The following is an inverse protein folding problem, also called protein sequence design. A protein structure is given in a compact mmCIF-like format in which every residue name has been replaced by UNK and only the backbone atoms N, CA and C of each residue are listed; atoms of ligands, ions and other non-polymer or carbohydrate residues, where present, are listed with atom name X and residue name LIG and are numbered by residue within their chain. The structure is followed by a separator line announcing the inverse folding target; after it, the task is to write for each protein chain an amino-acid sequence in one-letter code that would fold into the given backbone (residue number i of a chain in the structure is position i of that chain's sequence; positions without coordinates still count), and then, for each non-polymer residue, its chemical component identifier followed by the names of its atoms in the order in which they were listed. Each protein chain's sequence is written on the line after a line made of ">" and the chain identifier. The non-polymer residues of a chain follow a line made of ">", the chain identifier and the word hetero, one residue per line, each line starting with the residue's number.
data_IF_203207510485
#
_entry.id   IF_203207510485
#
_cell.length_a   1.000
_cell.length_b   1.000
_cell.length_c   1.000
_cell.angle_alpha   90.00
_cell.angle_beta   90.00
_cell.angle_gamma   90.00
#
_symmetry.space_group_name_H-M   'P 1'
#
loop_
_entity.id
_entity.type
_entity.pdbx_description
1 polymer ?
#
# COMPACT_ATOMS: atom_id res chain seq x y z
N UNK A 1 23.02 -27.86 -14.72
CA UNK A 1 21.34 -27.39 -14.66
C UNK A 1 20.56 -28.46 -14.32
N UNK A 2 20.30 -29.49 -14.79
CA UNK A 2 19.04 -30.63 -13.87
C UNK A 2 18.95 -31.28 -12.77
N UNK A 3 20.93 -31.12 -12.81
CA UNK A 3 21.33 -31.92 -11.12
C UNK A 3 21.23 -30.85 -10.15
N UNK A 4 21.53 -29.39 -10.48
CA UNK A 4 21.28 -28.35 -9.39
C UNK A 4 19.68 -27.93 -9.01
N UNK A 5 19.03 -28.46 -10.39
CA UNK A 5 17.07 -27.96 -9.80
C UNK A 5 16.63 -28.72 -9.54
N UNK A 6 16.89 -30.13 -9.23
CA UNK A 6 16.86 -31.05 -8.31
C UNK A 6 16.90 -30.92 -7.30
N UNK A 7 17.96 -31.09 -6.60
CA UNK A 7 18.49 -30.64 -5.15
C UNK A 7 17.71 -29.00 -4.99
N UNK A 8 17.47 -27.82 -5.71
CA UNK A 8 16.77 -26.95 -5.36
C UNK A 8 14.88 -27.25 -5.22
N UNK A 9 14.26 -28.04 -5.84
CA UNK A 9 13.55 -28.32 -5.54
C UNK A 9 13.17 -29.05 -4.51
N UNK A 10 14.21 -29.77 -3.60
CA UNK A 10 14.22 -30.52 -2.85
C UNK A 10 14.60 -29.93 -1.26
N UNK A 11 15.21 -28.85 -1.36
CA UNK A 11 15.57 -27.57 -0.47
C UNK A 11 16.49 -26.30 -1.55
N UNK A 12 15.71 -25.51 -0.96
CA UNK A 12 16.44 -24.44 -1.58
C UNK A 12 16.72 -23.26 -0.79
N UNK A 13 17.37 -23.79 0.42
CA UNK A 13 17.96 -22.95 0.53
C UNK A 13 19.48 -22.83 0.55
N UNK A 14 19.80 -24.14 -0.24
CA UNK A 14 20.96 -24.33 -1.63
C UNK A 14 20.90 -23.11 -2.25
N UNK A 15 19.96 -22.88 -2.92
CA UNK A 15 20.00 -21.55 -3.79
C UNK A 15 20.40 -20.06 -3.11
N UNK A 16 20.16 -20.09 -1.45
CA UNK A 16 21.01 -18.77 -1.42
C UNK A 16 22.16 -18.78 -0.37
N UNK A 17 22.55 -19.82 -0.84
CA UNK A 17 24.12 -20.64 -0.51
C UNK A 17 25.29 -19.92 -1.39
N UNK A 18 25.17 -18.54 -2.15
CA UNK A 18 25.71 -18.17 -3.37
C UNK A 18 25.94 -19.43 -4.46
N UNK A 19 24.83 -20.64 -4.36
CA UNK A 19 24.78 -21.29 -5.72
C UNK A 19 24.17 -21.02 -6.87
N UNK A 20 24.86 -20.12 -7.87
CA UNK A 20 23.90 -20.06 -9.46
C UNK A 20 23.72 -21.38 -10.30
N UNK A 21 22.36 -21.40 -10.67
CA UNK A 21 21.80 -22.16 -11.74
C UNK A 21 22.65 -21.92 -12.57
N UNK A 22 22.74 -21.05 -13.22
CA UNK A 22 23.91 -20.32 -14.12
C UNK A 22 25.47 -20.59 -13.85
N UNK A 23 26.07 -21.08 -14.92
CA UNK A 23 27.82 -21.05 -14.95
C UNK A 23 28.29 -19.52 -15.28
N UNK A 24 27.62 -18.71 -14.19
CA UNK A 24 28.25 -17.26 -14.06
C UNK A 24 28.53 -17.61 -12.64
N UNK A 25 30.06 -16.86 -12.66
CA UNK A 25 30.67 -16.32 -11.77
C UNK A 25 30.32 -15.70 -10.70
N UNK A 26 30.20 -15.93 -9.52
CA UNK A 26 29.56 -14.84 -8.18
C UNK A 26 29.78 -13.11 -8.51
N UNK A 27 29.33 -12.81 -8.65
CA UNK A 27 30.03 -11.05 -8.27
C UNK A 27 29.94 -10.97 -6.94
N UNK A 28 31.59 -10.40 -6.71
CA UNK A 28 32.38 -10.69 -5.42
C UNK A 28 32.24 -9.01 -5.37
N UNK A 29 31.18 -7.81 -5.39
CA UNK A 29 31.29 -6.83 -4.89
C UNK A 29 30.52 -6.11 -3.51
N UNK A 30 31.11 -5.03 -3.00
CA UNK A 30 30.75 -4.43 -1.67
C UNK A 30 29.62 -4.68 -1.36
N UNK A 31 28.36 -4.31 -2.51
CA UNK A 31 27.23 -4.37 -2.44
C UNK A 31 26.70 -5.93 -2.11
N UNK A 32 27.14 -6.61 -2.83
CA UNK A 32 27.10 -8.10 -2.46
C UNK A 32 27.14 -8.70 -0.89
N UNK A 33 28.25 -8.14 -0.59
CA UNK A 33 29.05 -8.41 0.95
C UNK A 33 28.01 -7.54 1.65
N UNK A 34 27.88 -6.60 1.52
CA UNK A 34 26.29 -6.16 2.10
C UNK A 34 25.19 -6.61 2.60
N UNK A 35 24.61 -7.04 1.51
CA UNK A 35 23.48 -7.75 0.73
C UNK A 35 23.30 -9.00 2.10
N UNK A 36 24.84 -9.79 1.62
CA UNK A 36 24.80 -10.79 2.11
C UNK A 36 25.25 -11.20 3.97
N UNK A 37 25.56 -9.97 3.76
CA UNK A 37 26.07 -9.80 5.39
C UNK A 37 25.57 -10.25 6.90
N UNK A 38 26.17 -9.67 7.62
CA UNK A 38 25.23 -10.77 9.03
C UNK A 38 24.49 -9.58 9.38
N UNK A 39 23.26 -9.35 9.63
CA UNK A 39 22.55 -7.97 9.59
C UNK A 39 22.29 -8.43 11.64
N UNK A 40 22.95 -7.29 12.03
CA UNK A 40 22.98 -7.39 13.45
C UNK A 40 21.88 -6.62 14.05
N UNK A 41 20.73 -6.27 13.40
CA UNK A 41 19.63 -6.15 14.02
C UNK A 41 17.91 -6.65 13.37
N UNK A 42 17.63 -7.88 14.61
CA UNK A 42 16.68 -9.21 14.44
C UNK A 42 15.43 -8.26 13.84
N UNK A 43 15.27 -7.40 13.56
CA UNK A 43 14.21 -6.74 13.17
C UNK A 43 14.35 -6.19 11.53
N UNK A 44 15.12 -5.53 11.13
CA UNK A 44 16.09 -5.45 10.36
C UNK A 44 15.70 -6.72 8.84
N UNK A 45 16.48 -7.84 9.75
CA UNK A 45 16.73 -9.25 9.34
C UNK A 45 15.41 -9.95 9.15
N UNK A 46 13.97 -9.86 9.82
CA UNK A 46 12.81 -10.56 9.55
C UNK A 46 11.99 -9.31 8.81
N UNK A 47 12.35 -7.46 8.67
CA UNK A 47 11.56 -6.94 7.53
C UNK A 47 12.29 -7.23 5.82
N UNK A 48 13.98 -7.67 5.87
CA UNK A 48 14.57 -7.94 4.66
C UNK A 48 13.79 -9.23 4.41
N UNK A 49 14.17 -10.25 5.13
CA UNK A 49 13.37 -11.84 4.88
C UNK A 49 11.62 -11.70 4.25
N UNK A 50 11.03 -10.90 4.32
CA UNK A 50 9.37 -10.94 4.41
C UNK A 50 9.60 -9.77 3.27
N UNK A 51 10.59 -9.15 3.20
CA UNK A 51 10.60 -7.95 1.40
C UNK A 51 10.93 -9.51 0.37
N UNK A 52 12.25 -9.96 0.50
CA UNK A 52 12.85 -10.83 -0.52
C UNK A 52 11.39 -11.96 -0.49
N UNK A 53 11.03 -12.62 0.53
CA UNK A 53 10.04 -13.59 0.29
C UNK A 53 8.51 -13.03 -0.79
N UNK A 54 8.12 -11.45 -0.42
CA UNK A 54 7.25 -11.20 -0.96
C UNK A 54 7.88 -10.44 -2.87
N UNK A 55 8.57 -10.12 -2.82
CA UNK A 55 9.49 -9.87 -4.37
C UNK A 55 9.58 -11.23 -4.82
N UNK A 56 9.89 -12.78 -4.43
CA UNK A 56 10.20 -13.94 -4.78
C UNK A 56 8.62 -14.58 -5.10
N UNK A 57 7.80 -14.10 -4.49
CA UNK A 57 6.58 -14.80 -4.91
C UNK A 57 5.89 -13.98 -6.15
N UNK A 58 5.97 -12.91 -6.20
CA UNK A 58 5.40 -11.93 -7.32
C UNK A 58 6.46 -12.09 -8.56
N UNK A 59 7.39 -12.47 -8.85
CA UNK A 59 8.56 -12.98 -9.56
C UNK A 59 7.74 -14.44 -10.32
N UNK A 60 7.57 -15.33 -9.19
CA UNK A 60 7.30 -16.64 -9.49
C UNK A 60 5.87 -16.40 -10.18
N UNK A 61 4.72 -15.79 -9.83
CA UNK A 61 4.03 -15.29 -10.47
C UNK A 61 3.54 -14.53 -12.23
N UNK A 62 4.64 -13.53 -11.72
CA UNK A 62 5.56 -13.41 -13.67
C UNK A 62 5.94 -14.88 -14.14
N UNK A 63 6.58 -15.06 -13.73
CA UNK A 63 7.52 -15.87 -14.69
C UNK A 63 6.20 -17.05 -14.91
N UNK A 64 5.30 -17.57 -14.12
CA UNK A 64 4.40 -18.99 -14.56
C UNK A 64 3.61 -18.06 -15.15
N UNK A 65 2.87 -16.88 -15.71
CA UNK A 65 2.51 -16.30 -16.51
C UNK A 65 3.26 -16.40 -17.90
N UNK A 66 4.57 -16.33 -17.89
CA UNK A 66 5.19 -16.07 -18.74
C UNK A 66 5.35 -17.04 -19.46
N UNK A 67 6.01 -18.43 -18.60
CA UNK A 67 5.75 -19.54 -19.33
C UNK A 67 4.55 -20.42 -19.70
N UNK A 68 3.18 -20.06 -19.41
CA UNK A 68 1.97 -20.32 -19.52
C UNK A 68 1.56 -19.88 -20.83
N UNK A 69 2.38 -18.34 -21.08
CA UNK A 69 2.46 -18.09 -22.71
C UNK A 69 3.34 -18.74 -23.52
N UNK A 70 4.78 -18.53 -23.47
CA UNK A 70 5.63 -19.08 -23.97
C UNK A 70 5.96 -20.33 -24.27
N UNK A 71 5.77 -21.13 -23.39
CA UNK A 71 6.30 -22.53 -23.28
C UNK A 71 5.11 -23.36 -24.36
N UNK A 72 5.84 -24.85 -25.02
CA UNK A 72 4.55 -25.19 -25.74
C UNK A 72 3.32 -25.38 -25.19
N UNK A 73 2.41 -25.15 -26.32
CA UNK A 73 0.86 -24.76 -25.71
C UNK A 73 0.37 -23.93 -25.67
N UNK A 74 1.29 -22.96 -25.19
CA UNK A 74 1.08 -21.35 -24.84
C UNK A 74 0.91 -20.48 -26.41
N UNK A 75 -0.47 -19.40 -25.78
CA UNK A 75 -0.29 -18.58 -27.00
C UNK A 75 0.56 -18.10 -27.94
N UNK A 76 2.23 -18.22 -27.20
CA UNK A 76 3.00 -17.51 -27.65
C UNK A 76 4.13 -18.41 -28.39
N UNK A 77 3.79 -19.47 -27.89
CA UNK A 77 4.58 -20.86 -28.46
C UNK A 77 4.88 -20.65 -30.26
N UNK A 78 3.84 -20.92 -30.66
CA UNK A 78 3.59 -20.86 -32.23
C UNK A 78 2.91 -19.71 -32.43
N UNK A 79 3.47 -18.49 -32.93
CA UNK A 79 2.99 -17.05 -33.47
C UNK A 79 2.36 -17.58 -34.82
N UNK A 80 1.42 -17.19 -34.98
CA UNK A 80 0.83 -17.14 -36.16
C UNK A 80 1.63 -15.90 -37.03
N UNK A 81 1.60 -16.37 -38.88
CA UNK A 81 2.49 -15.32 -39.52
C UNK A 81 2.76 -13.44 -39.43
N UNK A 82 1.40 -12.98 -39.44
CA UNK A 82 1.19 -11.57 -38.66
C UNK A 82 2.07 -11.32 -37.36
N UNK A 83 1.43 -12.04 -36.18
CA UNK A 83 2.32 -11.73 -35.24
C UNK A 83 3.94 -12.08 -35.02
N UNK A 84 4.50 -12.82 -36.41
CA UNK A 84 6.09 -12.93 -36.26
C UNK A 84 6.11 -12.07 -37.05
N UNK A 85 5.53 -11.43 -38.22
CA UNK A 85 5.70 -9.91 -38.76
C UNK A 85 5.74 -8.82 -38.14
N UNK A 86 4.86 -8.33 -37.32
CA UNK A 86 4.98 -7.52 -36.47
C UNK A 86 6.32 -7.60 -35.50
N UNK A 87 7.03 -9.11 -35.04
CA UNK A 87 7.70 -9.11 -34.02
C UNK A 87 8.71 -8.46 -34.94
N UNK A 88 8.84 -8.80 -35.79
CA UNK A 88 10.21 -8.19 -36.99
C UNK A 88 10.32 -6.64 -37.15
N UNK A 89 9.51 -5.98 -36.45
CA UNK A 89 9.57 -4.56 -36.66
C UNK A 89 10.20 -4.08 -34.91
N UNK A 90 9.58 -4.88 -34.18
CA UNK A 90 10.13 -4.80 -32.48
C UNK A 90 11.61 -4.53 -33.20
N UNK A 91 12.44 -3.88 -32.32
CA UNK A 91 14.05 -3.73 -32.01
C UNK A 91 13.80 -5.16 -30.96
N UNK A 92 15.20 -6.10 -31.36
CA UNK A 92 15.64 -7.29 -30.98
C UNK A 92 16.03 -6.55 -29.68
N UNK A 93 16.82 -5.76 -29.10
CA UNK A 93 17.34 -5.43 -27.89
C UNK A 93 15.84 -4.42 -27.23
N UNK A 94 16.26 -4.92 -25.73
CA UNK A 94 15.53 -4.38 -24.64
C UNK A 94 16.14 -2.82 -24.22
N UNK A 95 17.20 -2.34 -25.08
CA UNK A 95 17.34 -1.44 -24.76
C UNK A 95 16.50 0.30 -24.60
N UNK A 96 15.28 -0.20 -25.46
CA UNK A 96 14.25 1.20 -25.21
C UNK A 96 13.79 0.99 -23.84
N UNK A 97 13.36 0.19 -22.92
CA UNK A 97 12.70 -0.07 -21.71
C UNK A 97 13.88 0.89 -20.72
N UNK A 98 15.11 -0.35 -21.06
CA UNK A 98 16.45 0.44 -20.31
C UNK A 98 16.59 2.20 -20.55
N UNK A 99 16.40 2.62 -21.59
CA UNK A 99 16.28 4.36 -22.11
C UNK A 99 15.48 4.70 -21.60
N UNK A 100 14.46 4.25 -21.28
CA UNK A 100 13.33 4.81 -20.53
C UNK A 100 12.89 4.99 -19.17
N UNK A 101 13.63 3.64 -18.86
CA UNK A 101 14.16 4.11 -17.50
C UNK A 101 15.45 5.25 -16.96
N UNK A 102 16.52 4.79 -17.48
CA UNK A 102 17.15 5.98 -17.47
C UNK A 102 16.88 7.33 -17.74
N UNK A 103 15.79 7.37 -18.39
CA UNK A 103 15.29 9.20 -18.59
C UNK A 103 14.29 9.25 -17.66
N UNK A 104 14.17 8.13 -17.03
CA UNK A 104 12.55 8.32 -15.88
C UNK A 104 13.10 8.78 -14.56
N UNK A 105 14.48 8.07 -14.55
CA UNK A 105 15.56 7.55 -12.94
C UNK A 105 16.16 9.39 -13.26
N UNK A 106 16.39 10.02 -14.31
CA UNK A 106 17.11 11.79 -14.48
C UNK A 106 16.06 12.47 -14.24
N UNK A 107 15.03 12.17 -14.58
CA UNK A 107 13.74 13.03 -14.77
C UNK A 107 13.58 13.18 -12.80
N UNK A 108 12.79 12.26 -12.61
CA UNK A 108 12.40 12.25 -11.07
C UNK A 108 13.91 12.79 -10.48
N UNK A 109 15.35 12.28 -10.52
CA UNK A 109 15.77 13.04 -9.68
C UNK A 109 15.92 15.00 -9.85
N UNK A 110 15.61 15.12 -11.19
CA UNK A 110 15.64 16.77 -11.93
C UNK A 110 14.64 17.12 -11.34
N UNK A 111 13.20 16.79 -11.14
CA UNK A 111 11.86 17.29 -10.57
C UNK A 111 11.33 16.34 -9.72
N UNK A 112 11.75 16.11 -8.09
CA UNK A 112 11.05 15.16 -7.69
C UNK A 112 9.88 15.13 -7.49
N UNK A 113 9.01 16.50 -7.77
CA UNK A 113 7.16 17.06 -7.94
C UNK A 113 6.44 16.47 -9.17
N UNK A 114 7.43 15.96 -10.21
CA UNK A 114 6.68 15.89 -11.20
C UNK A 114 5.91 14.83 -11.02
N UNK A 115 4.86 14.86 -11.93
CA UNK A 115 3.25 14.14 -11.51
C UNK A 115 3.89 13.18 -12.64
N UNK A 116 3.30 11.86 -12.59
CA UNK A 116 4.08 10.37 -13.58
C UNK A 116 3.49 10.74 -15.45
N UNK A 117 2.05 11.87 -15.15
CA UNK A 117 1.35 12.30 -16.36
C UNK A 117 2.38 13.38 -17.12
N UNK A 118 2.91 14.07 -16.35
CA UNK A 118 3.92 15.12 -17.20
C UNK A 118 5.36 13.82 -17.51
N UNK A 119 5.80 13.61 -16.26
CA UNK A 119 6.77 12.10 -16.94
C UNK A 119 6.68 10.94 -18.38
N UNK A 120 4.84 10.97 -17.91
CA UNK A 120 5.53 10.11 -19.26
C UNK A 120 5.21 10.65 -20.52
N UNK A 121 4.15 11.79 -20.37
CA UNK A 121 4.64 12.62 -21.63
C UNK A 121 6.02 13.16 -22.17
N UNK A 122 6.84 13.66 -21.31
CA UNK A 122 8.20 13.88 -21.56
C UNK A 122 9.32 12.92 -21.73
N UNK A 123 8.93 11.69 -21.45
CA UNK A 123 9.43 10.46 -21.96
C UNK A 123 8.77 10.21 -23.44
N UNK A 124 7.71 10.00 -23.66
CA UNK A 124 7.17 10.16 -25.16
C UNK A 124 7.68 11.21 -26.36
N UNK A 125 7.66 11.94 -25.72
CA UNK A 125 8.37 13.67 -26.57
C UNK A 125 9.75 13.27 -26.62
N UNK A 126 10.22 13.24 -25.49
CA UNK A 126 11.86 12.51 -26.00
C UNK A 126 12.02 11.33 -27.35
N UNK A 127 11.23 10.06 -26.95
CA UNK A 127 11.32 8.96 -27.54
C UNK A 127 11.22 9.26 -29.39
N UNK A 128 10.13 10.38 -29.28
CA UNK A 128 9.62 9.96 -30.67
C UNK A 128 10.06 11.53 -31.04
N UNK A 129 11.31 12.24 -30.92
CA UNK A 129 12.26 13.11 -31.49
C UNK A 129 11.45 14.37 -32.43
N UNK A 130 10.31 14.75 -31.59
CA UNK A 130 9.07 15.64 -32.84
C UNK A 130 10.19 16.74 -33.02
N UNK A 131 11.18 17.23 -31.96
CA UNK A 131 12.13 18.61 -32.52
C UNK A 131 12.64 17.96 -33.88
N UNK A 132 13.55 17.20 -33.82
CA UNK A 132 14.24 16.50 -34.95
C UNK A 132 13.23 16.31 -36.32
N UNK A 133 11.80 15.86 -36.02
CA UNK A 133 10.91 15.83 -37.46
C UNK A 133 10.58 17.12 -37.56
N UNK A 134 10.63 18.12 -36.93
CA UNK A 134 10.41 19.50 -37.10
C UNK A 134 11.24 20.44 -37.49
N UNK A 135 12.55 19.49 -37.45
CA UNK A 135 14.03 20.64 -37.83
C UNK A 135 13.75 19.80 -39.51
N UNK A 136 13.68 18.58 -39.76
CA UNK A 136 13.73 17.90 -41.27
C UNK A 136 12.63 18.71 -41.92
N UNK A 137 11.69 19.45 -41.30
CA UNK A 137 10.74 19.78 -42.14
C UNK A 137 11.25 21.34 -43.36
N UNK A 138 10.83 21.57 -44.40
CA UNK A 138 10.89 22.82 -44.59
C UNK A 138 10.31 24.41 -43.51
N UNK A 139 10.82 25.43 -43.56
CA UNK A 139 10.19 26.55 -42.82
C UNK A 139 8.43 26.57 -43.15
N UNK A 140 8.38 26.49 -44.52
CA UNK A 140 6.75 26.59 -44.92
C UNK A 140 6.11 25.54 -44.13
N UNK A 141 6.96 24.52 -44.61
CA UNK A 141 5.82 22.80 -44.16
C UNK A 141 5.54 23.15 -42.33
N UNK A 142 6.88 23.13 -41.84
CA UNK A 142 7.01 23.38 -40.18
C UNK A 142 5.54 24.32 -39.83
N UNK A 143 5.83 25.99 -40.61
CA UNK A 143 5.14 26.27 -40.41
C UNK A 143 3.11 26.40 -40.47
N UNK A 144 2.96 25.51 -41.85
CA UNK A 144 1.82 24.43 -42.07
C UNK A 144 1.40 23.49 -40.66
N UNK A 145 2.65 22.82 -40.48
CA UNK A 145 2.28 22.10 -39.04
C UNK A 145 1.58 22.16 -37.74
N UNK A 146 2.59 23.61 -37.64
CA UNK A 146 2.44 23.81 -36.53
C UNK A 146 0.94 24.46 -36.26
N UNK A 147 0.52 25.45 -37.02
CA UNK A 147 -0.74 26.10 -37.25
C UNK A 147 -1.97 25.16 -37.48
N UNK A 148 -1.72 23.98 -38.17
CA UNK A 148 -2.75 23.32 -38.07
C UNK A 148 -3.04 22.56 -36.40
N UNK A 149 -1.33 22.22 -35.78
CA UNK A 149 -1.63 21.80 -34.32
C UNK A 149 -2.61 22.60 -34.16
N UNK A 150 -2.05 24.12 -33.62
CA UNK A 150 -2.78 25.59 -33.12
C UNK A 150 -4.15 25.18 -33.10
N UNK A 151 -4.63 25.23 -34.50
CA UNK A 151 -6.54 25.00 -35.12
C UNK A 151 -6.97 24.08 -34.41
N UNK A 152 -6.14 22.54 -34.06
CA UNK A 152 -6.87 21.50 -33.40
C UNK A 152 -6.35 21.59 -31.92
N UNK A 153 -5.69 22.36 -31.34
CA UNK A 153 -5.84 22.03 -29.78
C UNK A 153 -7.14 22.84 -29.14
N UNK A 154 -8.00 23.80 -29.35
CA UNK A 154 -9.34 23.87 -28.88
C UNK A 154 -10.08 22.72 -29.05
N UNK A 155 -10.68 22.11 -30.09
CA UNK A 155 -11.22 21.19 -30.06
C UNK A 155 -10.87 19.61 -29.46
N UNK A 156 -9.71 19.15 -29.54
CA UNK A 156 -9.02 18.18 -28.75
C UNK A 156 -9.45 18.92 -27.53
N UNK A 157 -8.66 19.82 -26.72
CA UNK A 157 -8.99 20.34 -25.25
C UNK A 157 -10.87 20.31 -24.80
N UNK A 158 -11.48 20.70 -25.48
CA UNK A 158 -13.06 19.87 -25.91
C UNK A 158 -13.43 18.75 -24.96
N UNK A 159 -12.65 18.14 -26.37
CA UNK A 159 -12.92 16.63 -26.03
C UNK A 159 -12.30 16.09 -24.70
N UNK A 160 -10.91 16.44 -24.51
CA UNK A 160 -10.28 15.77 -23.15
C UNK A 160 -11.65 16.40 -21.52
N UNK A 161 -11.81 17.59 -21.63
CA UNK A 161 -12.90 18.11 -21.13
C UNK A 161 -14.19 17.60 -20.90
N UNK A 162 -14.56 16.82 -22.08
CA UNK A 162 -15.94 16.14 -21.99
C UNK A 162 -15.00 14.53 -21.72
N UNK A 163 -14.49 14.56 -21.98
CA UNK A 163 -13.83 12.80 -21.45
C UNK A 163 -13.61 12.65 -19.97
N UNK A 164 -13.10 13.90 -19.63
CA UNK A 164 -13.38 13.85 -17.92
C UNK A 164 -14.55 13.93 -16.96
N UNK A 165 -15.17 14.81 -17.37
CA UNK A 165 -16.48 15.12 -17.24
C UNK A 165 -16.94 13.96 -17.39
N UNK A 166 -17.66 13.01 -18.64
CA UNK A 166 -18.31 11.90 -18.35
C UNK A 166 -17.32 10.60 -17.50
N UNK A 167 -16.04 10.67 -17.33
CA UNK A 167 -15.39 9.75 -16.63
C UNK A 167 -16.07 9.94 -15.07
N UNK A 168 -15.90 11.15 -14.49
CA UNK A 168 -16.19 11.63 -13.34
C UNK A 168 -17.71 10.95 -13.11
N UNK A 169 -18.68 10.93 -13.80
CA UNK A 169 -19.89 10.82 -13.98
C UNK A 169 -20.36 9.57 -13.57
N UNK A 170 -19.54 8.91 -14.63
CA UNK A 170 -19.73 7.29 -14.41
C UNK A 170 -18.70 6.66 -13.15
N UNK A 171 -18.06 7.15 -12.30
CA UNK A 171 -17.21 7.05 -11.14
C UNK A 171 -17.91 7.34 -9.81
N UNK A 172 -19.29 8.88 -10.12
CA UNK A 172 -19.89 8.91 -8.96
C UNK A 172 -20.99 8.17 -9.40
N UNK A 173 -21.53 7.63 -10.21
CA UNK A 173 -22.96 6.10 -10.19
C UNK A 173 -22.58 5.00 -10.23
N UNK A 174 -21.01 4.85 -10.22
CA UNK A 174 -20.44 3.52 -9.45
C UNK A 174 -20.26 3.63 -8.16
N UNK A 175 -19.85 5.00 -7.85
CA UNK A 175 -20.20 4.96 -5.43
C UNK A 175 -20.94 4.80 -5.51
N UNK A 176 -22.11 5.42 -5.99
CA UNK A 176 -23.97 5.56 -5.36
C UNK A 176 -24.22 4.03 -5.72
N UNK A 177 -24.31 3.16 -6.79
CA UNK A 177 -24.56 1.80 -6.91
C UNK A 177 -24.17 1.12 -5.52
N UNK A 178 -22.63 1.44 -5.19
CA UNK A 178 -21.73 0.28 -3.76
C UNK A 178 -22.51 0.68 -2.64
N UNK A 179 -22.90 2.21 -2.61
CA UNK A 179 -23.44 2.47 -1.49
C UNK A 179 -24.50 1.44 -1.34
N UNK A 180 -25.33 1.94 -1.94
CA UNK A 180 -26.73 1.25 -2.44
C UNK A 180 -27.35 -0.09 -2.14
N UNK A 181 -25.87 -0.89 -2.80
CA UNK A 181 -25.66 -2.15 -2.38
C UNK A 181 -25.34 -2.89 -1.52
N UNK A 182 -24.24 -1.48 -0.30
CA UNK A 182 -23.58 -2.04 1.01
C UNK A 182 -25.21 -2.05 1.67
N UNK A 183 -25.96 -0.77 1.61
CA UNK A 183 -27.22 -0.36 2.72
C UNK A 183 -28.07 -1.73 2.08
N UNK A 184 -28.48 -2.08 1.44
CA UNK A 184 -29.09 -3.46 0.68
C UNK A 184 -28.85 -4.94 1.56
N UNK A 185 -27.38 -5.03 1.70
CA UNK A 185 -27.05 -6.09 2.39
C UNK A 185 -26.71 -6.13 4.04
N UNK A 186 -26.64 -4.98 4.36
CA UNK A 186 -26.81 -4.45 6.04
C UNK A 186 -28.28 -4.29 6.40
N UNK A 187 -29.41 -3.91 5.45
CA UNK A 187 -30.74 -4.00 5.73
C UNK A 187 -30.90 -5.65 5.85
N UNK A 188 -30.89 -6.34 5.03
CA UNK A 188 -30.68 -8.14 5.02
C UNK A 188 -30.57 -8.52 6.11
N UNK A 189 -29.02 -8.15 6.55
CA UNK A 189 -28.58 -8.73 7.63
C UNK A 189 -29.11 -8.17 9.15
N UNK A 190 -29.40 -7.38 9.19
CA UNK A 190 -30.38 -6.64 10.30
C UNK A 190 -31.78 -7.44 9.98
N UNK A 191 -32.56 -7.59 8.96
CA UNK A 191 -33.94 -8.27 8.99
C UNK A 191 -33.38 -9.57 9.97
N UNK A 192 -32.82 -10.28 9.13
CA UNK A 192 -32.70 -11.78 9.58
C UNK A 192 -31.79 -11.51 10.86
N UNK A 193 -31.56 -11.11 11.30
CA UNK A 193 -31.01 -10.92 13.05
C UNK A 193 -31.80 -10.72 14.29
N UNK A 194 -32.99 -9.68 13.17
CA UNK A 194 -34.14 -9.66 14.18
C UNK A 194 -35.00 -10.68 14.00
N UNK A 195 -35.41 -11.47 12.85
CA UNK A 195 -36.16 -12.45 12.81
C UNK A 195 -35.54 -13.80 13.56
N UNK A 196 -34.30 -13.85 14.05
CA UNK A 196 -33.41 -14.85 15.07
C UNK A 196 -33.41 -15.12 16.22
N UNK A 197 -33.72 -13.11 16.39
CA UNK A 197 -33.69 -12.72 18.52
C UNK A 197 -34.88 -13.16 18.44
N UNK A 198 -36.27 -12.85 17.36
CA UNK A 198 -37.25 -12.94 17.44
C UNK A 198 -37.89 -14.06 17.78
N UNK A 199 -37.33 -15.59 17.34
CA UNK A 199 -37.61 -16.87 17.16
C UNK A 199 -36.62 -17.19 18.70
N UNK A 200 -35.34 -16.57 19.09
CA UNK A 200 -34.76 -16.94 20.13
C UNK A 200 -36.09 -16.92 21.49
N UNK A 201 -36.46 -15.57 20.95
CA UNK A 201 -37.29 -15.18 22.25
C UNK A 201 -38.90 -16.12 22.41
N UNK A 202 -39.09 -16.23 21.15
CA UNK A 202 -39.72 -17.20 21.14
C UNK A 202 -39.83 -18.69 21.77
N UNK A 203 -39.08 -19.08 21.50
CA UNK A 203 -38.44 -20.74 21.67
C UNK A 203 -37.77 -20.92 23.26
N UNK A 204 -36.94 -19.32 23.47
CA UNK A 204 -37.23 -18.93 25.00
C UNK A 204 -37.74 -19.29 26.35
N UNK A 205 -38.77 -18.59 26.09
CA UNK A 205 -40.38 -18.64 26.64
C UNK A 205 -41.15 -20.21 27.06
N UNK A 206 -41.13 -20.95 25.59
CA UNK A 206 -41.10 -22.43 25.91
C UNK A 206 -40.52 -23.20 26.32
N UNK A 207 -38.75 -23.08 26.15
CA UNK A 207 -38.13 -23.41 27.00
C UNK A 207 -37.89 -23.62 28.32
N UNK A 208 -38.16 -22.07 28.56
CA UNK A 208 -38.55 -21.90 30.60
C UNK A 208 -39.81 -22.16 30.96
N UNK A 209 -40.94 -22.08 30.30
CA UNK A 209 -42.19 -23.12 30.78
C UNK A 209 -42.29 -23.93 30.21
N UNK A 210 -41.59 -25.16 29.69
CA UNK A 210 -41.67 -26.32 29.79
C UNK A 210 -41.35 -27.26 30.57
N UNK A 211 -42.12 -27.90 31.42
CA UNK A 211 -41.83 -28.70 32.78
C UNK A 211 -40.62 -29.72 32.50
N UNK A 212 -39.88 -29.86 31.60
CA UNK A 212 -39.10 -30.81 31.26
C UNK A 212 -37.84 -30.67 32.46
N UNK A 213 -37.22 -31.81 32.91
CA UNK A 213 -36.38 -32.52 33.82
C UNK A 213 -35.32 -31.73 33.75
N UNK A 214 -34.86 -30.31 34.74
CA UNK A 214 -34.19 -29.14 35.00
C UNK A 214 -32.49 -30.24 34.93
N UNK A 215 -32.68 -31.16 34.66
CA UNK A 215 -31.25 -32.72 35.04
C UNK A 215 -30.29 -32.07 34.17
N UNK A 216 -31.09 -31.97 32.86
CA UNK A 216 -30.23 -31.91 31.25
C UNK A 216 -29.04 -31.21 31.39
N UNK A 217 -29.11 -29.98 32.22
CA UNK A 217 -27.99 -29.10 32.15
C UNK A 217 -27.27 -28.88 32.95
N UNK A 218 -27.56 -29.68 34.32
CA UNK A 218 -27.20 -29.42 35.82
C UNK A 218 -25.58 -30.54 35.15
N UNK A 219 -24.92 -31.26 34.77
CA UNK A 219 -23.54 -31.89 34.96
C UNK A 219 -22.90 -31.49 33.62
N UNK A 220 -22.01 -31.08 34.18
CA UNK A 220 -20.39 -30.53 33.45
C UNK A 220 -20.47 -31.86 32.36
N UNK A 221 -19.16 -31.66 31.49
CA UNK A 221 -18.69 -32.73 30.37
C UNK A 221 -17.57 -33.90 31.98
N UNK A 222 -17.27 -33.32 32.91
CA UNK A 222 -16.72 -33.61 33.93
C UNK A 222 -17.74 -34.09 34.85
N UNK A 223 -18.98 -34.35 34.51
CA UNK A 223 -19.85 -35.18 35.78
C UNK A 223 -20.10 -33.97 37.24
N UNK A 224 -19.72 -32.86 36.80
CA UNK A 224 -19.98 -31.81 38.18
C UNK A 224 -21.30 -31.45 38.04
N UNK A 225 -21.93 -31.84 38.98
CA UNK A 225 -23.30 -31.08 39.40
C UNK A 225 -23.22 -29.78 39.43
N UNK A 226 -23.90 -28.36 39.02
CA UNK A 226 -24.10 -27.11 39.51
C UNK A 226 -25.05 -27.05 39.94
N UNK A 227 -24.71 -26.01 40.81
CA UNK A 227 -26.26 -25.60 41.74
C UNK A 227 -27.09 -24.35 40.56
N UNK A 228 -28.20 -24.64 40.83
CA UNK A 228 -29.13 -23.30 40.40
C UNK A 228 -28.21 -21.95 40.32
N UNK A 229 -28.13 -21.48 41.22
CA UNK A 229 -27.20 -20.65 41.74
C UNK A 229 -25.63 -20.30 40.78
N UNK A 230 -25.16 -21.13 40.51
CA UNK A 230 -23.90 -21.35 39.95
C UNK A 230 -23.79 -21.03 38.62
N UNK A 231 -24.91 -21.50 38.23
CA UNK A 231 -25.21 -21.83 36.71
C UNK A 231 -25.44 -20.41 36.77
N UNK A 232 -26.81 -19.51 36.79
CA UNK A 232 -26.79 -18.39 37.08
C UNK A 232 -25.61 -17.23 37.40
N UNK A 233 -24.61 -17.47 37.92
CA UNK A 233 -23.75 -16.59 38.17
C UNK A 233 -22.87 -16.87 37.17
N UNK A 234 -22.34 -17.83 36.56
CA UNK A 234 -21.87 -18.55 35.24
C UNK A 234 -22.83 -17.98 34.10
N UNK A 235 -23.76 -17.86 34.09
CA UNK A 235 -24.39 -17.07 32.80
C UNK A 235 -24.21 -16.17 32.44
N UNK A 236 -24.34 -15.35 33.56
CA UNK A 236 -24.44 -13.98 34.10
C UNK A 236 -23.12 -13.30 33.44
N UNK A 237 -21.90 -14.07 34.09
CA UNK A 237 -20.41 -13.94 33.65
C UNK A 237 -19.99 -14.24 32.06
N UNK A 238 -20.56 -15.27 31.55
CA UNK A 238 -21.01 -15.56 29.77
C UNK A 238 -21.36 -14.30 29.32
N UNK A 239 -22.40 -13.55 30.08
CA UNK A 239 -23.43 -12.61 29.32
C UNK A 239 -22.79 -11.31 29.16
N UNK A 240 -22.14 -10.52 30.15
CA UNK A 240 -21.14 -9.72 30.51
C UNK A 240 -19.46 -9.69 30.17
N UNK A 241 -19.35 -11.06 29.51
CA UNK A 241 -17.76 -11.62 28.64
C UNK A 241 -18.36 -11.36 26.98
N UNK A 242 -19.13 -11.36 26.93
CA UNK A 242 -19.84 -11.51 25.40
C UNK A 242 -20.44 -10.26 24.94
N UNK A 243 -20.89 -9.31 26.22
CA UNK A 243 -21.37 -7.95 26.07
C UNK A 243 -20.01 -7.08 25.48
N UNK A 244 -19.00 -7.42 25.65
CA UNK A 244 -18.00 -6.42 26.13
C UNK A 244 -17.08 -7.49 24.68
N UNK A 245 -17.18 -8.68 24.35
CA UNK A 245 -16.23 -8.95 23.38
C UNK A 245 -16.36 -8.43 21.72
N UNK A 246 -15.48 -7.15 20.99
CA UNK A 246 -15.90 -7.21 19.73
C UNK A 246 -16.17 -8.08 18.80
N UNK A 247 -17.54 -8.40 18.17
CA UNK A 247 -17.56 -9.48 16.99
C UNK A 247 -16.47 -9.62 16.02
N UNK A 248 -15.74 -10.37 16.16
CA UNK A 248 -14.47 -11.37 14.97
C UNK A 248 -15.30 -12.23 14.59
N UNK A 249 -15.94 -12.48 13.17
CA UNK A 249 -16.54 -13.27 13.09
C UNK A 249 -15.38 -14.54 13.15
N UNK A 250 -15.56 -15.75 13.30
CA UNK A 250 -14.56 -17.01 12.84
C UNK A 250 -15.25 -17.72 11.93
N UNK A 251 -15.43 -18.08 10.74
CA UNK A 251 -16.27 -18.89 9.81
C UNK A 251 -14.94 -20.00 10.03
N UNK A 252 -15.84 -21.30 9.90
CA UNK A 252 -15.33 -22.90 10.56
C UNK A 252 -14.69 -23.50 8.65
N UNK A 253 -14.28 -24.46 8.71
CA UNK A 253 -13.93 -25.19 7.51
C UNK A 253 -13.13 -24.35 6.76
N UNK A 254 -11.96 -25.35 6.28
CA UNK A 254 -10.98 -25.32 4.76
C UNK A 254 -11.47 -24.54 4.01
N UNK A 255 -12.75 -23.90 3.83
CA UNK A 255 -13.12 -23.65 2.54
C UNK A 255 -12.01 -22.50 2.02
N UNK A 256 -11.62 -23.08 0.76
CA UNK A 256 -10.95 -22.34 0.00
C UNK A 256 -11.71 -21.19 -0.52
N UNK A 257 -10.72 -19.65 0.02
CA UNK A 257 -11.38 -18.19 0.09
C UNK A 257 -11.30 -18.37 -1.71
N UNK A 258 -12.81 -17.95 -2.39
CA UNK A 258 -12.95 -17.12 -3.36
C UNK A 258 -11.63 -16.47 -3.73
N UNK A 259 -11.50 -16.60 -5.69
CA UNK A 259 -10.64 -15.46 -5.90
C UNK A 259 -10.76 -13.84 -4.87
N UNK A 260 -11.98 -13.38 -5.40
CA UNK A 260 -12.36 -11.81 -4.68
C UNK A 260 -12.11 -11.37 -3.10
N UNK A 261 -11.91 -12.60 -2.57
CA UNK A 261 -11.90 -12.69 -0.84
C UNK A 261 -10.20 -12.97 -0.99
N UNK A 262 -9.89 -13.55 -1.70
CA UNK A 262 -8.23 -13.82 -1.80
C UNK A 262 -7.64 -12.41 -1.94
N UNK A 263 -8.02 -11.56 -2.94
CA UNK A 263 -8.06 -10.78 -3.79
C UNK A 263 -7.88 -9.43 -2.25
N UNK A 264 -9.35 -8.92 -2.01
CA UNK A 264 -9.74 -8.13 -0.56
C UNK A 264 -8.75 -8.58 0.44
N UNK A 265 -8.28 -9.45 0.68
CA UNK A 265 -7.40 -9.93 1.62
C UNK A 265 -5.75 -9.43 1.46
N UNK A 266 -5.63 -10.10 0.53
CA UNK A 266 -4.15 -9.31 0.12
C UNK A 266 -4.22 -7.55 -0.23
N UNK A 267 -5.13 -6.80 -0.72
CA UNK A 267 -5.49 -5.35 -0.20
C UNK A 267 -5.56 -5.07 0.73
N UNK A 268 -6.41 -5.65 1.73
CA UNK A 268 -6.30 -5.55 3.51
C UNK A 268 -4.46 -5.63 3.83
N UNK A 269 -4.07 -6.36 3.67
CA UNK A 269 -2.89 -7.27 4.55
C UNK A 269 -1.68 -5.88 3.78
N UNK A 270 -2.29 -5.66 2.17
CA UNK A 270 -1.24 -4.50 2.01
C UNK A 270 -1.71 -3.21 2.41
N UNK A 271 -2.60 -2.92 2.82
CA UNK A 271 -3.09 -1.45 3.61
C UNK A 271 -2.87 -1.31 5.15
N UNK A 272 -1.82 -2.49 5.74
CA UNK A 272 -1.64 -2.91 7.27
C UNK A 272 -0.39 -2.57 7.21
N UNK A 273 0.36 -3.21 5.91
CA UNK A 273 1.90 -3.52 5.64
C UNK A 273 2.47 -1.83 5.85
N UNK A 274 1.61 -1.21 4.56
CA UNK A 274 1.94 0.27 4.20
C UNK A 274 2.04 1.08 5.11
N UNK A 275 0.57 0.59 6.17
CA UNK A 275 0.58 1.29 7.70
C UNK A 275 2.02 1.48 8.73
N UNK A 276 2.32 -0.06 8.28
CA UNK A 276 3.39 -0.50 9.84
C UNK A 276 4.77 0.36 8.82
N UNK A 277 4.58 0.45 8.07
CA UNK A 277 6.01 0.98 7.08
C UNK A 277 6.11 2.94 7.16
N UNK A 278 5.14 3.33 7.25
CA UNK A 278 5.22 4.37 7.86
C UNK A 278 5.12 4.67 9.07
N UNK A 279 4.59 4.01 10.50
CA UNK A 279 4.28 4.22 11.47
C UNK A 279 6.15 3.71 12.06
N UNK A 280 7.16 2.78 11.28
CA UNK A 280 8.47 2.70 11.24
C UNK A 280 9.08 3.79 10.85
N UNK A 281 9.06 4.31 9.93
CA UNK A 281 9.70 5.43 9.03
C UNK A 281 8.87 6.68 10.15
N UNK A 282 8.35 6.57 10.86
CA UNK A 282 8.12 8.19 11.78
C UNK A 282 8.98 7.98 13.22
N UNK A 283 9.16 6.31 13.30
CA UNK A 283 9.83 6.25 14.62
C UNK A 283 11.02 6.72 14.67
N UNK A 284 11.87 5.74 13.63
CA UNK A 284 12.87 5.90 12.84
C UNK A 284 13.45 7.65 12.76
N UNK A 285 12.35 8.36 12.20
CA UNK A 285 12.63 9.84 12.23
C UNK A 285 12.54 10.90 13.38
N UNK A 286 11.98 9.67 14.31
CA UNK A 286 11.86 10.78 15.77
C UNK A 286 12.89 10.16 16.95
N UNK A 287 13.46 9.24 16.62
CA UNK A 287 14.74 8.47 17.27
C UNK A 287 16.04 9.27 16.55
N UNK A 288 16.06 9.64 15.33
CA UNK A 288 16.76 10.34 14.85
C UNK A 288 17.25 11.76 15.04
N UNK A 289 15.47 12.40 15.55
CA UNK A 289 15.54 13.81 16.10
C UNK A 289 15.82 13.89 17.23
N UNK A 290 15.77 12.69 18.11
CA UNK A 290 15.92 13.13 19.67
C UNK A 290 17.61 12.31 19.56
N UNK A 291 18.08 12.03 18.95
CA UNK A 291 19.78 11.50 18.72
C UNK A 291 20.32 13.32 18.62
N UNK A 292 19.76 13.79 17.80
CA UNK A 292 20.15 14.94 17.57
C UNK A 292 19.50 16.42 18.19
N UNK A 293 19.09 16.56 19.83
CA UNK A 293 18.47 16.87 20.49
C UNK A 293 19.93 18.09 21.16
N UNK A 294 20.70 17.18 21.47
CA UNK A 294 21.53 17.67 22.03
C UNK A 294 22.58 18.49 20.82
N UNK A 295 22.80 18.22 19.76
CA UNK A 295 23.59 18.71 18.98
C UNK A 295 22.55 20.44 18.79
N UNK A 296 21.11 20.53 18.58
CA UNK A 296 20.50 21.48 18.57
C UNK A 296 20.31 22.38 19.56
N UNK A 297 20.38 21.82 21.20
CA UNK A 297 20.96 22.67 22.08
C UNK A 297 22.04 23.33 21.64
N UNK A 298 23.21 22.99 21.46
CA UNK A 298 24.51 23.74 21.73
C UNK A 298 24.72 24.44 20.31
N UNK A 299 23.69 24.00 18.83
CA UNK A 299 23.53 25.10 18.42
C UNK A 299 22.22 25.47 17.32
N UNK A 300 21.40 26.13 18.03
CA UNK A 300 20.21 26.33 17.71
C UNK A 300 19.87 26.97 16.11
N UNK A 301 20.86 27.18 15.52
CA UNK A 301 21.06 27.92 14.05
C UNK A 301 20.34 26.62 13.28
N UNK A 302 21.12 25.38 13.77
CA UNK A 302 20.55 24.03 12.63
C UNK A 302 19.22 23.81 12.67
N UNK A 303 18.32 24.40 13.98
CA UNK A 303 16.86 24.11 13.41
C UNK A 303 16.27 25.31 12.40
N UNK A 304 16.64 25.89 12.44
CA UNK A 304 16.14 27.16 11.25
C UNK A 304 15.99 26.41 10.01
N UNK A 305 14.82 26.48 9.58
CA UNK A 305 14.09 25.93 8.30
C UNK A 305 14.29 24.86 8.14
N UNK A 306 14.21 24.43 9.38
CA UNK A 306 13.55 22.56 9.87
C UNK A 306 11.69 22.63 10.26
N UNK A 307 11.57 21.86 10.09
CA UNK A 307 9.52 20.90 10.32
C UNK A 307 9.45 20.95 11.77
N UNK A 308 9.02 21.06 12.50
CA UNK A 308 8.78 21.07 13.84
C UNK A 308 7.23 21.02 14.57
N UNK A 309 6.63 19.83 15.24
CA UNK A 309 5.59 20.11 15.86
C UNK A 309 5.76 20.51 17.46
N UNK A 310 5.30 21.30 17.64
CA UNK A 310 4.91 22.59 18.52
C UNK A 310 3.57 22.05 19.57
N UNK A 311 3.81 21.72 20.67
CA UNK A 311 3.05 21.20 21.34
C UNK A 311 2.80 22.86 22.39
N UNK A 312 1.13 23.28 22.22
CA UNK A 312 0.59 24.51 22.71
C UNK A 312 -0.41 23.40 23.68
N UNK A 313 -0.16 24.48 25.06
CA UNK A 313 -1.36 23.81 26.11
C UNK A 313 -2.14 24.62 26.17
N UNK A 314 -3.51 25.33 26.08
CA UNK A 314 -4.54 26.11 26.31
C UNK A 314 -5.43 25.26 27.03
N UNK A 315 -6.13 25.75 28.19
CA UNK A 315 -6.85 25.12 28.84
C UNK A 315 -7.17 23.70 29.10
N UNK A 316 -6.04 23.05 29.34
CA UNK A 316 -6.22 21.65 29.70
C UNK A 316 -6.07 20.77 28.30
N UNK A 317 -6.15 21.30 27.55
CA UNK A 317 -6.32 20.60 26.09
C UNK A 317 -4.72 20.63 25.50
N UNK A 318 -4.06 19.84 25.25
CA UNK A 318 -2.63 19.51 24.62
C UNK A 318 -3.07 19.25 23.06
N UNK A 319 -3.09 19.91 22.18
CA UNK A 319 -2.46 19.81 20.85
C UNK A 319 -0.91 20.46 20.30
N UNK A 320 -0.69 19.78 18.97
CA UNK A 320 0.16 19.53 18.20
C UNK A 320 0.50 19.79 17.29
N UNK A 321 0.87 21.24 16.76
CA UNK A 321 1.21 22.07 15.89
C UNK A 321 1.64 21.83 14.41
N UNK A 322 1.93 21.17 13.69
CA UNK A 322 3.23 21.43 12.76
C UNK A 322 3.34 22.63 12.62
N UNK A 323 4.55 22.76 12.19
CA UNK A 323 5.25 24.42 12.01
C UNK A 323 6.42 23.98 11.49
N UNK A 324 6.88 25.36 11.06
CA UNK A 324 8.46 25.76 10.32
C UNK A 324 9.28 27.08 10.82
N UNK A 325 10.35 26.34 11.67
CA UNK A 325 11.20 27.30 11.83
C UNK A 325 11.76 28.67 10.99
N UNK A 326 11.61 29.76 11.08
CA UNK A 326 11.64 30.49 10.15
C UNK A 326 12.94 31.12 10.81
N UNK A 327 12.99 31.55 11.83
CA UNK A 327 15.18 31.61 12.14
C UNK A 327 14.95 31.78 13.46
N UNK A 328 15.95 32.67 13.98
CA UNK A 328 16.11 33.06 15.33
C UNK A 328 16.07 34.47 15.62
N UNK A 329 14.95 35.07 17.14
CA UNK A 329 15.02 36.24 17.09
C UNK A 329 15.82 36.71 18.00
N UNK A 330 16.51 38.00 17.62
CA UNK A 330 17.60 38.55 18.59
C UNK A 330 17.21 39.08 19.83
N UNK A 331 18.35 38.39 21.03
CA UNK A 331 18.12 38.97 22.77
C UNK A 331 17.87 40.35 22.82
N UNK A 332 16.86 40.94 22.83
CA UNK A 332 16.19 42.31 22.64
C UNK A 332 16.88 42.58 24.09
N UNK A 333 17.34 42.08 25.23
CA UNK A 333 18.00 42.71 26.76
C UNK A 333 18.59 42.15 27.12
N UNK A 334 19.72 42.15 28.00
CA UNK A 334 20.84 41.57 28.81
C UNK A 334 20.50 40.19 29.62
N UNK A 335 18.79 40.09 29.96
CA UNK A 335 18.37 39.06 30.97
C UNK A 335 17.79 38.08 30.19
N UNK A 336 17.72 37.87 28.81
CA UNK A 336 17.05 36.38 28.33
C UNK A 336 18.51 35.18 28.32
N UNK A 337 18.46 34.15 29.20
CA UNK A 337 19.35 33.20 28.66
C UNK A 337 18.57 32.39 27.71
N UNK A 338 17.03 32.63 27.59
CA UNK A 338 16.92 31.55 26.49
C UNK A 338 16.81 31.85 25.01
N UNK A 339 17.22 30.93 24.40
CA UNK A 339 16.97 30.99 22.52
C UNK A 339 15.69 31.23 22.39
N UNK A 340 15.19 32.36 21.37
CA UNK A 340 13.97 32.97 20.76
C UNK A 340 13.76 32.16 19.53
N UNK A 341 13.02 31.30 18.95
CA UNK A 341 12.78 31.17 17.80
C UNK A 341 11.10 31.56 17.02
N UNK A 342 11.48 32.34 15.52
CA UNK A 342 10.50 32.40 15.02
C UNK A 342 9.85 31.50 14.45
N UNK A 343 8.83 31.12 14.73
CA UNK A 343 7.64 29.71 14.40
C UNK A 343 6.62 30.21 13.17
N UNK A 344 6.76 29.73 11.79
CA UNK A 344 5.69 29.81 10.84
C UNK A 344 4.65 28.71 11.28
N UNK A 345 3.54 28.34 11.64
CA UNK A 345 2.55 27.65 11.63
C UNK A 345 2.34 27.42 10.44
N UNK A 346 1.66 26.01 9.98
CA UNK A 346 1.33 25.21 8.58
C UNK A 346 -0.44 25.46 8.46
N UNK A 347 -1.08 26.29 9.46
CA UNK A 347 -2.77 26.28 9.85
C UNK A 347 -2.96 26.81 8.29
N UNK A 348 -3.65 26.52 7.84
CA UNK A 348 -4.56 27.48 6.66
C UNK A 348 -5.27 28.48 6.97
N UNK A 349 -4.59 29.70 6.34
CA UNK A 349 -5.34 31.42 6.69
C UNK A 349 -6.55 31.06 6.37
N UNK A 350 -7.68 30.17 6.38
CA UNK A 350 -9.15 29.79 6.40
C UNK A 350 -10.14 30.40 7.67
N UNK A 351 -9.57 31.02 8.65
CA UNK A 351 -10.27 31.58 9.68
C UNK A 351 -10.18 32.58 10.32
N UNK A 352 -9.21 33.51 9.54
CA UNK A 352 -9.49 35.38 9.00
C UNK A 352 -10.47 35.81 8.47
#
# INVERSE_FOLDING_TARGET
>A
MLSSLQVWSSDGSVAMKRGSVFAVQPLDNELTAKIFGEVENAEENAFTQLVIELISAEMLIVLQRQASIQLPGGKHWEPRTPVQQMAKTVPKTNMLGECDMAVLDNLLRSKPSISSHNLEKLVMWWQNKPSHYLDSLSPAERTKVLDEARRQVPSFIASMKEKKASLQMALEEKMAMKIQSKEAKDAALRATKMRLTQDVTKWGRAMVQGGGERHLFQESREKRKYTVEELKRNLMSILEANFNVPQIPQPGGLAHRSREERQVVVSDCRAKMLFRLKEAERKGKIEQAKSRLEEFSRRPELLVGKRVMHQCRENRNVEWFPATVSGLKEPQEEEDTNTLFNIKYDVCEELC
#
